data_IF_005895820907
#
_entry.id   IF_005895820907
#
_cell.length_a   1.000
_cell.length_b   1.000
_cell.length_c   1.000
_cell.angle_alpha   90.00
_cell.angle_beta   90.00
_cell.angle_gamma   90.00
#
_symmetry.space_group_name_H-M   'P 1'
#
loop_
_entity.id
_entity.type
_entity.pdbx_description
1 polymer ?
#
# COMPACT_ATOMS: atom_id res chain seq x y z
N UNK A 1 -4.88 27.23 -2.74
CA UNK A 1 -3.81 26.77 -2.98
C UNK A 1 -4.38 25.14 -3.75
N UNK A 2 -4.37 24.77 -4.73
CA UNK A 2 -4.90 23.84 -5.60
C UNK A 2 -4.30 22.48 -4.74
N UNK A 3 -5.36 21.73 -4.49
CA UNK A 3 -5.46 20.26 -3.73
C UNK A 3 -4.84 19.30 -4.97
N UNK A 4 -3.52 18.32 -4.56
CA UNK A 4 -2.92 17.45 -4.97
C UNK A 4 -3.39 16.84 -6.06
N UNK A 5 -2.68 16.48 -7.27
CA UNK A 5 -3.17 15.56 -8.38
C UNK A 5 -3.21 13.97 -7.40
N UNK A 6 -4.22 13.96 -7.01
CA UNK A 6 -4.85 12.21 -6.93
C UNK A 6 -4.19 11.87 -8.62
N UNK A 7 -3.10 11.21 -9.03
CA UNK A 7 -3.26 10.21 -10.58
C UNK A 7 -4.79 9.52 -10.12
N UNK A 8 -5.80 10.02 -11.08
CA UNK A 8 -6.99 9.25 -10.91
C UNK A 8 -6.02 8.62 -12.14
N UNK A 9 -5.79 7.39 -11.97
CA UNK A 9 -6.08 6.06 -12.44
C UNK A 9 -7.68 6.04 -12.66
N UNK A 10 -8.07 5.61 -14.00
CA UNK A 10 -9.29 5.31 -14.55
C UNK A 10 -9.97 4.62 -13.54
N UNK A 11 -11.05 4.20 -13.05
CA UNK A 11 -11.54 3.08 -12.54
C UNK A 11 -11.38 1.64 -13.30
N UNK A 12 -11.81 1.71 -14.21
CA UNK A 12 -11.62 0.69 -15.12
C UNK A 12 -10.06 -0.03 -15.43
N UNK A 13 -8.89 0.87 -15.10
CA UNK A 13 -7.86 0.66 -14.90
C UNK A 13 -6.96 0.09 -13.88
N UNK A 14 -7.67 0.57 -12.92
CA UNK A 14 -7.33 0.20 -11.55
C UNK A 14 -7.99 -1.21 -11.19
N UNK A 15 -9.07 -1.05 -11.93
CA UNK A 15 -9.94 -2.97 -11.93
C UNK A 15 -9.09 -4.05 -12.65
N UNK A 16 -8.48 -4.01 -13.34
CA UNK A 16 -7.79 -4.52 -14.64
C UNK A 16 -6.02 -4.99 -13.94
N UNK A 17 -6.05 -4.13 -13.01
CA UNK A 17 -4.74 -4.01 -12.50
C UNK A 17 -4.83 -4.36 -11.28
N UNK A 18 -5.69 -4.87 -10.17
CA UNK A 18 -6.40 -5.86 -9.13
C UNK A 18 -6.66 -6.87 -9.88
N UNK A 19 -7.08 -7.49 -10.80
CA UNK A 19 -7.26 -8.62 -11.26
C UNK A 19 -6.17 -9.57 -11.76
N UNK A 20 -5.35 -8.65 -12.19
CA UNK A 20 -3.83 -9.19 -12.86
C UNK A 20 -2.77 -9.04 -11.87
N UNK A 21 -2.76 -8.55 -10.80
CA UNK A 21 -2.28 -8.55 -9.29
C UNK A 21 -2.63 -9.60 -8.60
N UNK A 22 -3.64 -9.78 -8.54
CA UNK A 22 -4.17 -11.02 -7.98
C UNK A 22 -3.99 -12.77 -8.51
N UNK A 23 -3.84 -12.72 -9.84
CA UNK A 23 -2.97 -13.64 -10.43
C UNK A 23 -1.52 -13.53 -10.57
N UNK A 24 -1.29 -12.85 -9.52
CA UNK A 24 0.09 -12.93 -9.22
C UNK A 24 1.29 -12.27 -10.31
N UNK A 25 0.71 -11.52 -11.51
CA UNK A 25 1.49 -11.08 -12.49
C UNK A 25 2.28 -10.23 -11.57
N UNK A 26 3.52 -10.49 -12.03
CA UNK A 26 5.01 -9.52 -11.15
C UNK A 26 4.68 -8.00 -11.73
N UNK A 27 4.56 -7.90 -13.04
CA UNK A 27 3.83 -6.42 -13.66
C UNK A 27 3.01 -5.37 -13.14
N UNK A 28 1.94 -6.09 -12.69
CA UNK A 28 0.84 -5.59 -11.93
C UNK A 28 1.09 -5.12 -10.50
N UNK A 29 1.96 -6.22 -9.89
CA UNK A 29 2.36 -6.00 -8.39
C UNK A 29 3.46 -5.15 -8.23
N UNK A 30 4.42 -5.00 -9.51
CA UNK A 30 4.98 -3.52 -9.71
C UNK A 30 4.54 -2.22 -9.67
N UNK A 31 3.55 -2.03 -10.50
CA UNK A 31 2.76 -1.30 -10.94
C UNK A 31 2.61 -0.70 -9.58
N UNK A 32 2.04 -1.23 -8.56
CA UNK A 32 1.14 -0.94 -7.31
C UNK A 32 1.93 -0.73 -6.30
N UNK A 33 3.47 -1.50 -5.85
CA UNK A 33 3.93 -0.58 -4.99
C UNK A 33 4.77 0.65 -5.62
N UNK A 34 5.23 0.75 -7.15
CA UNK A 34 5.65 2.08 -7.47
C UNK A 34 4.61 3.21 -7.50
N UNK A 35 3.04 2.83 -7.59
CA UNK A 35 2.77 3.90 -7.42
C UNK A 35 2.37 4.29 -6.14
N UNK A 36 2.29 3.61 -5.12
CA UNK A 36 1.91 3.44 -3.38
C UNK A 36 3.31 3.94 -2.83
N UNK A 37 4.44 3.19 -2.78
CA UNK A 37 6.19 3.25 -2.44
C UNK A 37 6.68 4.40 -1.40
N UNK A 38 6.15 5.47 -1.85
CA UNK A 38 6.83 6.78 -1.13
C UNK A 38 5.62 7.38 -0.47
N UNK A 39 4.47 7.46 -1.01
CA UNK A 39 3.35 7.88 0.20
C UNK A 39 3.34 6.39 1.31
N UNK A 40 3.36 5.25 1.50
CA UNK A 40 3.65 4.45 2.48
C UNK A 40 4.96 4.40 3.48
N UNK A 41 5.87 4.89 2.40
CA UNK A 41 7.32 4.80 3.29
C UNK A 41 7.41 6.17 4.46
N UNK A 42 6.82 7.53 3.14
CA UNK A 42 6.67 8.41 4.47
C UNK A 42 5.68 8.45 5.70
N UNK A 43 4.30 7.77 5.25
CA UNK A 43 3.52 7.56 5.88
C UNK A 43 3.98 6.57 7.54
N UNK A 44 4.95 5.23 7.18
CA UNK A 44 5.57 4.40 7.80
C UNK A 44 6.49 5.24 9.12
N UNK A 45 7.39 6.20 8.32
CA UNK A 45 8.77 6.54 9.03
C UNK A 45 7.76 7.61 9.82
N UNK A 46 6.82 8.39 9.22
CA UNK A 46 6.29 9.21 10.35
C UNK A 46 5.53 8.98 11.61
N UNK A 47 5.15 7.27 12.03
CA UNK A 47 4.91 6.80 12.94
C UNK A 47 5.86 5.86 13.78
N UNK A 48 7.41 5.32 13.18
CA UNK A 48 8.39 4.82 14.20
C UNK A 48 9.57 5.26 13.91
N UNK A 49 9.56 6.67 13.19
CA UNK A 49 10.32 8.03 13.22
C UNK A 49 12.14 7.45 13.12
N UNK A 50 12.13 5.86 12.37
CA UNK A 50 13.17 5.69 11.60
C UNK A 50 13.13 4.84 10.51
N UNK A 51 14.44 5.48 9.39
CA UNK A 51 14.28 4.97 8.31
C UNK A 51 13.87 3.47 7.57
N UNK A 52 15.10 2.20 8.47
CA UNK A 52 15.34 1.23 8.03
C UNK A 52 13.87 0.71 8.73
N UNK A 53 13.38 1.06 10.09
CA UNK A 53 12.03 0.19 10.47
C UNK A 53 10.76 0.92 9.60
N UNK A 54 11.21 1.77 8.75
CA UNK A 54 9.36 2.21 7.85
C UNK A 54 10.00 1.50 6.70
N UNK A 55 10.91 1.09 6.26
CA UNK A 55 11.24 -0.02 4.99
C UNK A 55 10.61 -1.11 5.39
N UNK A 56 10.95 -2.13 6.64
CA UNK A 56 10.50 -3.03 6.86
C UNK A 56 8.98 -3.13 6.97
N UNK A 57 8.78 -1.93 7.84
CA UNK A 57 6.75 -1.90 7.84
C UNK A 57 6.30 -1.80 6.49
N UNK A 58 6.47 -0.80 5.55
CA UNK A 58 6.32 -1.16 4.48
C UNK A 58 6.14 -2.35 3.57
N UNK A 59 7.34 -2.85 3.48
CA UNK A 59 8.10 -4.22 2.76
C UNK A 59 6.95 -5.83 3.67
N UNK A 60 6.92 -5.52 4.73
CA UNK A 60 5.68 -6.50 5.47
C UNK A 60 4.03 -6.40 5.52
N UNK A 61 3.94 -5.17 5.06
CA UNK A 61 2.52 -4.10 4.72
C UNK A 61 2.38 -4.70 2.96
N UNK A 62 3.36 -4.69 2.53
CA UNK A 62 3.07 -5.15 0.93
C UNK A 62 2.62 -6.76 1.02
N UNK A 63 3.64 -7.36 1.93
CA UNK A 63 3.39 -9.20 2.14
C UNK A 63 2.22 -9.89 2.41
N UNK A 64 1.60 -8.57 3.44
CA UNK A 64 0.16 -8.95 3.96
C UNK A 64 -0.64 -8.54 3.19
N UNK A 65 -0.68 -6.96 2.36
CA UNK A 65 -1.32 -7.03 1.05
C UNK A 65 -1.70 -8.03 0.14
N UNK A 66 -0.59 -8.21 -0.33
CA UNK A 66 -0.59 -9.52 -1.78
C UNK A 66 -1.06 -10.60 -0.99
N UNK A 67 -0.70 -11.35 0.16
CA UNK A 67 -1.22 -12.53 0.48
C UNK A 67 -2.89 -12.17 0.64
N UNK A 68 -3.50 -10.93 1.05
CA UNK A 68 -4.95 -10.67 1.27
C UNK A 68 -5.82 -10.28 -0.21
N UNK A 69 -4.83 -10.12 -1.00
CA UNK A 69 -5.61 -9.21 -1.54
C UNK A 69 -7.22 -10.10 -2.53
N UNK A 70 -6.94 -10.99 -2.71
CA UNK A 70 -8.39 -11.94 -2.88
C UNK A 70 -9.34 -11.03 -1.76
N UNK A 71 -8.84 -10.76 -0.71
CA UNK A 71 -10.16 -10.75 0.50
C UNK A 71 -10.23 -8.68 0.18
N UNK A 72 -9.71 -8.30 -0.79
CA UNK A 72 -9.80 -6.53 -0.74
C UNK A 72 -11.41 -6.62 -1.99
N UNK A 73 -12.90 -5.92 -1.12
CA UNK A 73 -13.80 -6.32 -1.81
C UNK A 73 -14.20 -4.70 -2.72
N UNK A 74 -13.32 -3.98 -2.58
CA UNK A 74 -13.43 -2.98 -3.39
C UNK A 74 -14.17 -1.20 -2.87
N UNK A 75 -14.81 -1.70 -1.88
CA UNK A 75 -14.93 -0.85 -1.16
C UNK A 75 -14.67 0.70 -0.99
N UNK A 76 -13.06 0.92 -0.67
CA UNK A 76 -11.89 1.66 -0.57
C UNK A 76 -11.18 1.85 -1.91
N UNK A 77 -10.46 3.00 -2.03
CA UNK A 77 -9.52 2.38 -2.98
C UNK A 77 -8.44 2.02 -2.73
N UNK A 78 -7.50 1.08 -3.68
CA UNK A 78 -6.47 0.28 -3.05
C UNK A 78 -5.63 0.67 -2.67
N UNK A 79 -5.24 2.51 -2.57
CA UNK A 79 -4.63 3.53 -2.08
C UNK A 79 -4.97 3.09 -0.43
N UNK A 80 -6.19 3.72 -0.21
CA UNK A 80 -6.77 3.70 1.17
C UNK A 80 -6.53 2.20 2.19
N UNK A 81 -6.94 1.35 1.27
CA UNK A 81 -6.66 -0.35 1.86
C UNK A 81 -4.69 -0.80 2.38
N UNK A 82 -4.07 0.16 1.26
CA UNK A 82 -2.67 -0.51 1.45
C UNK A 82 -2.26 0.63 2.72
N UNK A 83 -3.19 1.74 2.92
CA UNK A 83 -2.34 3.10 3.97
C UNK A 83 -2.92 1.84 5.29
N UNK A 84 -4.24 1.96 5.42
CA UNK A 84 -4.40 0.60 6.34
C UNK A 84 -3.72 -0.39 7.15
N UNK A 85 -3.18 -0.71 6.19
CA UNK A 85 -2.47 -2.44 6.58
C UNK A 85 -1.22 -1.47 7.26
N UNK A 86 -0.40 -0.79 6.42
CA UNK A 86 0.83 -0.13 6.81
C UNK A 86 1.12 0.81 8.34
N UNK A 87 -0.03 1.75 8.27
CA UNK A 87 -0.11 1.70 9.59
C UNK A 87 -0.85 0.68 10.62
N UNK A 88 -1.17 -0.29 10.73
CA UNK A 88 -1.62 -1.06 11.61
C UNK A 88 -0.02 -2.00 11.75
N UNK A 89 0.61 -2.34 10.91
CA UNK A 89 2.02 -2.86 11.05
C UNK A 89 3.05 -1.91 11.86
N UNK A 90 3.09 -0.62 11.54
CA UNK A 90 4.22 0.68 12.17
C UNK A 90 3.24 0.39 13.42
N UNK A 91 2.08 0.51 13.97
CA UNK A 91 1.76 1.32 15.23
C UNK A 91 1.97 -0.70 16.12
N UNK A 92 2.04 -1.68 15.08
CA UNK A 92 2.47 -2.98 15.66
C UNK A 92 3.81 -2.86 16.11
N UNK A 93 4.87 -2.15 15.62
CA UNK A 93 5.79 -2.21 15.66
C UNK A 93 6.50 -1.82 16.83
N UNK A 94 5.90 -0.41 16.88
CA UNK A 94 6.01 0.81 17.79
C UNK A 94 5.35 -0.03 19.06
N UNK A 95 4.15 -0.76 19.41
CA UNK A 95 3.97 -1.46 20.53
C UNK A 95 4.81 -2.53 20.77
N UNK A 96 5.72 -3.25 20.21
CA UNK A 96 6.49 -4.51 20.49
C UNK A 96 7.91 -4.30 20.94
N UNK A 97 8.41 -2.75 20.71
CA UNK A 97 9.49 -2.12 21.41
C UNK A 97 9.16 -1.97 23.13
#
# INVERSE_FOLDING_TARGET
MPTKHVKTTPLAAEEELLIRARRREEAAVRAIIRANNRRLFRLARSIVKDDGEAEDVVQEGYFRAFTRLGQFRGESSLSTWLTRIVINEALGRLRRR
#
